data_IF_070938916435
#
_entry.id   IF_070938916435
#
_cell.length_a   1.000
_cell.length_b   1.000
_cell.length_c   1.000
_cell.angle_alpha   90.00
_cell.angle_beta   90.00
_cell.angle_gamma   90.00
#
_symmetry.space_group_name_H-M   'P 1'
#
loop_
_entity.id
_entity.type
_entity.pdbx_description
1 polymer ?
#
# COMPACT_ATOMS: atom_id res chain seq x y z
N UNK A 1 -28.85 30.65 -2.55
CA UNK A 1 -28.47 29.53 -3.12
C UNK A 1 -26.73 29.02 -2.65
N UNK A 2 -27.46 27.85 -1.60
CA UNK A 2 -26.11 26.83 -1.08
C UNK A 2 -25.29 26.16 -2.60
N UNK A 3 -24.46 26.57 -3.10
CA UNK A 3 -23.72 26.04 -3.85
C UNK A 3 -23.24 24.30 -3.43
N UNK A 4 -23.92 23.43 -3.79
CA UNK A 4 -23.51 21.78 -3.55
C UNK A 4 -22.00 21.52 -4.20
N UNK A 5 -21.46 21.74 -3.13
CA UNK A 5 -19.80 21.57 -3.42
C UNK A 5 -19.97 19.75 -3.90
N UNK A 6 -20.26 20.14 -4.99
CA UNK A 6 -19.96 18.29 -5.89
C UNK A 6 -19.30 17.42 -5.48
N UNK A 7 -17.62 18.30 -5.25
CA UNK A 7 -16.45 17.59 -4.79
C UNK A 7 -16.64 16.88 -3.31
N UNK A 8 -17.38 17.34 -2.61
CA UNK A 8 -17.60 16.65 -1.28
C UNK A 8 -18.73 15.68 -1.28
N UNK A 9 -18.99 14.95 -2.66
CA UNK A 9 -20.27 14.08 -2.53
C UNK A 9 -19.16 12.84 -4.07
N UNK A 10 -18.36 13.40 -4.41
CA UNK A 10 -18.03 12.88 -5.77
C UNK A 10 -16.83 11.98 -5.02
N UNK A 11 -15.87 12.52 -3.94
CA UNK A 11 -14.62 12.05 -3.59
C UNK A 11 -14.74 10.75 -2.03
N UNK A 12 -15.64 10.57 -1.52
CA UNK A 12 -16.84 9.99 -0.90
C UNK A 12 -16.93 8.43 -1.87
N UNK A 13 -17.69 9.01 -2.92
CA UNK A 13 -18.08 8.11 -3.73
C UNK A 13 -17.28 7.16 -5.03
N UNK A 14 -16.38 8.34 -5.28
CA UNK A 14 -15.25 7.15 -5.62
C UNK A 14 -14.37 6.63 -5.34
N UNK A 15 -14.14 6.90 -3.81
CA UNK A 15 -13.50 6.16 -2.71
C UNK A 15 -14.27 4.31 -2.32
N UNK A 16 -15.70 4.37 -2.29
CA UNK A 16 -16.47 3.34 -2.18
C UNK A 16 -16.26 2.38 -3.53
N UNK A 17 -16.36 2.98 -4.55
CA UNK A 17 -16.54 2.20 -5.88
C UNK A 17 -15.16 1.81 -5.77
N UNK A 18 -14.05 2.85 -5.13
CA UNK A 18 -12.40 1.94 -5.78
C UNK A 18 -12.17 0.67 -4.54
N UNK A 19 -12.98 1.12 -3.02
CA UNK A 19 -13.04 0.08 -2.51
C UNK A 19 -13.64 -1.40 -2.65
N UNK A 20 -14.68 -1.41 -3.27
CA UNK A 20 -15.39 -2.55 -3.65
C UNK A 20 -14.77 -3.04 -4.66
N UNK A 21 -13.97 -2.16 -5.57
CA UNK A 21 -13.28 -2.73 -6.46
C UNK A 21 -11.63 -3.66 -6.29
N UNK A 22 -11.02 -3.01 -5.29
CA UNK A 22 -9.89 -4.07 -4.53
C UNK A 22 -10.30 -4.81 -3.84
N UNK A 23 -11.34 -5.17 -3.21
CA UNK A 23 -12.14 -6.32 -2.18
C UNK A 23 -12.61 -7.49 -3.82
N UNK A 24 -13.25 -7.49 -4.65
CA UNK A 24 -13.66 -8.10 -5.74
C UNK A 24 -12.06 -8.51 -6.57
N UNK A 25 -11.28 -7.47 -6.76
CA UNK A 25 -10.38 -7.92 -7.92
C UNK A 25 -8.97 -7.34 -7.23
N UNK A 26 -8.40 -7.87 -5.93
CA UNK A 26 -6.69 -7.46 -5.62
C UNK A 26 -6.13 -7.45 -6.55
N UNK A 27 -5.84 -8.52 -7.11
CA UNK A 27 -4.89 -9.08 -7.94
C UNK A 27 -4.50 -7.98 -9.31
N UNK A 28 -5.92 -7.80 -9.98
CA UNK A 28 -5.49 -6.95 -11.00
C UNK A 28 -5.62 -5.02 -10.01
N UNK A 29 -6.06 -4.89 -9.24
CA UNK A 29 -6.13 -3.78 -8.41
C UNK A 29 -4.55 -3.64 -8.04
N UNK A 30 -3.60 -4.47 -7.41
CA UNK A 30 -2.12 -4.80 -7.31
C UNK A 30 -1.53 -4.46 -8.95
N UNK A 31 -1.73 -4.90 -9.73
CA UNK A 31 -0.94 -4.51 -10.87
C UNK A 31 -1.45 -3.28 -11.34
N UNK A 32 -2.45 -3.26 -11.43
CA UNK A 32 -2.47 -1.64 -11.97
C UNK A 32 -1.77 -0.37 -11.30
N UNK A 33 -1.68 -0.71 -9.89
CA UNK A 33 -0.80 0.14 -9.01
C UNK A 33 0.25 0.11 -9.30
N UNK A 34 1.03 -1.30 -9.17
CA UNK A 34 2.18 -0.91 -10.11
C UNK A 34 2.78 -0.54 -11.71
N UNK A 35 1.72 -0.97 -12.28
CA UNK A 35 1.98 -0.40 -13.39
C UNK A 35 1.65 1.34 -13.27
N UNK A 36 0.81 1.93 -12.28
CA UNK A 36 0.74 3.39 -12.56
C UNK A 36 2.02 4.07 -11.87
N UNK A 37 2.23 3.53 -10.73
CA UNK A 37 3.81 3.63 -10.23
C UNK A 37 4.53 3.43 -11.09
N UNK A 38 4.89 2.57 -11.72
CA UNK A 38 5.41 2.28 -12.93
C UNK A 38 6.33 3.74 -13.93
N UNK A 39 4.85 3.92 -14.92
CA UNK A 39 4.79 5.16 -15.09
C UNK A 39 5.03 6.40 -15.07
N UNK A 40 4.67 6.64 -13.93
CA UNK A 40 5.14 7.82 -12.84
C UNK A 40 6.95 8.10 -12.58
N UNK A 41 7.28 6.63 -12.54
CA UNK A 41 8.75 6.56 -12.54
C UNK A 41 9.22 7.21 -13.92
N UNK A 42 9.16 6.22 -14.91
CA UNK A 42 9.25 6.32 -15.65
C UNK A 42 9.56 7.33 -16.26
N UNK A 43 8.25 8.32 -16.16
CA UNK A 43 7.71 9.13 -17.03
C UNK A 43 9.08 10.62 -16.07
N UNK A 44 9.32 10.63 -14.97
CA UNK A 44 10.24 10.97 -13.86
C UNK A 44 10.98 11.04 -14.40
N UNK A 45 12.09 9.50 -14.61
CA UNK A 45 13.51 9.04 -14.89
C UNK A 45 13.85 9.90 -16.57
N UNK A 46 12.94 9.76 -17.36
CA UNK A 46 12.64 10.29 -18.75
C UNK A 46 12.49 12.16 -18.78
N UNK A 47 12.30 12.70 -17.98
CA UNK A 47 12.25 13.78 -17.64
C UNK A 47 13.40 14.18 -17.11
N UNK A 48 14.51 13.56 -16.01
CA UNK A 48 15.41 14.08 -15.83
C UNK A 48 16.84 13.45 -16.65
N UNK A 49 16.46 12.81 -17.78
CA UNK A 49 17.56 12.61 -18.59
C UNK A 49 17.59 13.78 -19.65
N UNK A 50 16.71 13.98 -19.94
CA UNK A 50 16.55 14.86 -20.91
C UNK A 50 16.37 16.32 -20.24
N UNK A 51 16.41 16.47 -19.18
CA UNK A 51 16.79 17.60 -18.06
C UNK A 51 18.72 17.83 -18.20
N UNK A 52 18.91 16.91 -17.82
CA UNK A 52 20.37 16.86 -18.09
C UNK A 52 21.27 16.97 -19.22
N UNK A 53 20.83 16.71 -20.08
CA UNK A 53 21.04 16.54 -21.68
C UNK A 53 21.11 18.05 -22.00
N UNK A 54 19.74 18.68 -21.64
CA UNK A 54 19.53 20.08 -22.73
C UNK A 54 20.13 21.31 -21.81
N UNK A 55 20.08 21.53 -20.08
CA UNK A 55 19.92 22.22 -19.28
C UNK A 55 21.77 22.14 -18.45
N UNK A 56 22.08 20.83 -18.35
CA UNK A 56 23.50 20.66 -17.38
C UNK A 56 24.36 20.26 -18.66
N UNK A 57 24.58 20.76 -19.53
CA UNK A 57 25.76 20.24 -20.82
C UNK A 57 27.17 20.50 -20.40
N UNK A 58 27.01 21.56 -19.32
CA UNK A 58 28.71 22.09 -19.13
C UNK A 58 28.94 21.25 -17.59
N UNK A 59 27.93 20.61 -16.97
CA UNK A 59 28.22 19.92 -15.58
C UNK A 59 27.86 18.41 -15.87
N UNK A 60 27.53 18.11 -17.40
CA UNK A 60 26.76 16.76 -17.79
C UNK A 60 27.77 15.56 -17.28
N UNK A 61 29.73 15.16 -17.25
CA UNK A 61 30.07 14.56 -16.55
C UNK A 61 30.17 14.40 -14.95
N UNK A 62 29.70 15.21 -14.05
CA UNK A 62 29.67 15.59 -12.77
C UNK A 62 28.83 15.43 -11.82
N UNK A 63 26.77 15.78 -12.92
CA UNK A 63 26.08 15.79 -12.20
C UNK A 63 25.83 14.01 -11.90
N UNK A 64 25.55 14.02 -10.89
CA UNK A 64 24.66 12.70 -10.64
C UNK A 64 23.31 12.48 -11.01
N UNK A 65 22.50 13.20 -11.54
CA UNK A 65 21.30 13.15 -11.88
C UNK A 65 21.13 12.25 -13.40
N UNK A 66 22.48 12.10 -14.15
CA UNK A 66 22.37 11.30 -15.30
C UNK A 66 22.10 9.75 -14.68
N UNK A 67 22.66 9.42 -13.87
CA UNK A 67 22.82 8.31 -13.81
C UNK A 67 21.28 7.61 -13.16
N UNK A 68 20.73 8.84 -11.76
CA UNK A 68 19.84 8.31 -11.23
C UNK A 68 18.58 8.34 -12.08
N UNK A 69 18.60 9.26 -13.12
CA UNK A 69 17.66 9.14 -14.26
C UNK A 69 17.54 7.97 -14.87
N UNK A 70 18.48 7.45 -15.09
CA UNK A 70 18.59 5.86 -16.26
C UNK A 70 18.15 5.17 -15.42
N UNK A 71 18.73 5.16 -13.98
CA UNK A 71 18.02 3.94 -12.86
C UNK A 71 16.96 4.10 -12.54
N UNK A 72 15.65 5.39 -12.74
CA UNK A 72 14.91 5.49 -12.65
C UNK A 72 13.69 5.29 -14.10
N UNK A 73 14.75 5.53 -15.33
CA UNK A 73 13.74 4.85 -16.20
C UNK A 73 13.53 2.96 -16.17
N UNK A 74 15.05 2.61 -15.94
CA UNK A 74 14.99 1.05 -15.73
C UNK A 74 13.93 0.52 -14.59
N UNK A 75 13.82 1.28 -13.34
CA UNK A 75 13.27 0.57 -12.47
C UNK A 75 11.62 0.87 -12.93
N UNK A 76 11.24 2.02 -13.32
CA UNK A 76 9.89 2.15 -14.13
C UNK A 76 9.79 0.92 -15.40
N UNK A 77 10.28 0.99 -15.87
CA UNK A 77 10.10 -0.41 -17.41
C UNK A 77 10.38 -1.59 -16.45
N UNK A 78 10.79 -1.73 -15.07
CA UNK A 78 10.74 -3.25 -14.70
C UNK A 78 8.99 -3.32 -13.65
N UNK A 79 8.79 -2.64 -13.38
CA UNK A 79 7.30 -2.22 -12.65
C UNK A 79 6.25 -2.41 -13.80
N UNK A 80 6.26 -1.65 -14.52
CA UNK A 80 5.65 -2.18 -16.25
C UNK A 80 5.62 -2.98 -16.80
N UNK A 81 6.95 -3.95 -16.31
CA UNK A 81 6.69 -5.27 -17.81
C UNK A 81 7.13 -6.50 -16.31
N UNK A 82 7.24 -6.51 -15.08
CA UNK A 82 7.35 -7.54 -14.33
C UNK A 82 6.55 -6.90 -12.96
N UNK A 83 5.17 -6.81 -13.33
CA UNK A 83 4.22 -6.49 -12.16
C UNK A 83 4.37 -7.55 -11.20
N UNK A 84 3.63 -8.82 -11.27
CA UNK A 84 3.56 -9.83 -11.06
C UNK A 84 5.00 -10.34 -9.34
N UNK A 85 6.47 -9.84 -10.28
CA UNK A 85 7.11 -10.47 -9.41
C UNK A 85 7.37 -9.82 -8.30
N UNK A 86 7.52 -8.47 -8.21
CA UNK A 86 6.77 -7.35 -7.46
C UNK A 86 5.80 -7.91 -6.12
N UNK A 87 4.63 -8.13 -6.72
CA UNK A 87 3.54 -8.30 -5.87
C UNK A 87 4.61 -9.68 -5.09
N UNK A 88 4.90 -10.85 -6.01
CA UNK A 88 5.69 -11.63 -4.77
C UNK A 88 6.72 -10.84 -3.94
N UNK A 89 7.68 -10.00 -4.07
CA UNK A 89 8.32 -9.27 -3.44
C UNK A 89 7.63 -8.54 -2.15
N UNK A 90 6.75 -7.67 -2.35
CA UNK A 90 5.95 -7.41 -1.57
C UNK A 90 5.38 -8.47 -0.48
N UNK A 91 4.35 -9.43 -1.33
CA UNK A 91 4.08 -10.60 -0.53
C UNK A 91 5.28 -11.24 0.52
N UNK A 92 6.58 -11.66 0.21
CA UNK A 92 7.76 -11.62 1.20
C UNK A 92 8.06 -11.17 2.05
N UNK A 93 7.93 -9.41 2.07
CA UNK A 93 8.27 -8.50 2.57
C UNK A 93 6.78 -8.50 4.12
N UNK A 94 6.06 -8.53 3.84
CA UNK A 94 4.60 -8.81 4.33
C UNK A 94 4.55 -9.71 5.23
N UNK A 95 5.39 -10.93 4.64
CA UNK A 95 5.70 -12.47 5.46
C UNK A 95 6.63 -12.04 6.51
N UNK A 96 7.49 -11.49 6.13
CA UNK A 96 8.59 -11.28 7.67
C UNK A 96 8.05 -10.45 8.37
N UNK A 97 7.48 -9.20 7.99
CA UNK A 97 6.61 -8.47 8.68
C UNK A 97 5.72 -8.89 9.95
N UNK A 98 5.23 -9.82 9.39
CA UNK A 98 4.22 -10.40 10.02
C UNK A 98 4.52 -11.54 11.06
N UNK A 99 5.78 -11.96 11.30
CA UNK A 99 6.40 -13.06 11.24
C UNK A 99 7.45 -12.50 12.89
N UNK A 100 7.68 -11.26 12.50
CA UNK A 100 8.16 -10.22 13.77
C UNK A 100 7.05 -9.67 14.40
N UNK A 101 6.31 -9.13 14.08
CA UNK A 101 5.01 -8.62 14.62
C UNK A 101 4.37 -9.62 15.66
N UNK A 102 4.41 -10.94 14.92
CA UNK A 102 3.99 -11.85 15.78
C UNK A 102 4.35 -12.42 16.82
N UNK A 103 5.74 -12.86 16.65
CA UNK A 103 6.91 -12.97 17.72
C UNK A 103 7.08 -11.56 18.91
N UNK A 104 6.98 -10.72 18.71
CA UNK A 104 6.70 -9.33 19.83
C UNK A 104 5.60 -9.13 20.11
N UNK A 105 4.40 -9.84 19.68
CA UNK A 105 2.81 -9.64 20.38
C UNK A 105 3.02 -11.44 21.49
N UNK A 106 4.00 -12.25 20.67
CA UNK A 106 3.77 -13.67 21.97
C UNK A 106 4.55 -13.01 23.18
N UNK A 107 5.75 -12.42 23.01
CA UNK A 107 6.83 -11.54 24.09
C UNK A 107 5.68 -10.99 24.54
N UNK A 108 5.10 -9.84 24.75
CA UNK A 108 4.30 -9.36 25.19
C UNK A 108 3.32 -9.86 25.82
N UNK A 109 2.71 -10.90 25.26
CA UNK A 109 1.68 -11.67 26.23
C UNK A 109 2.26 -12.71 27.45
N UNK A 110 3.38 -12.99 27.06
CA UNK A 110 4.34 -13.74 28.37
C UNK A 110 4.64 -12.80 28.92
N UNK A 111 4.89 -11.41 29.32
CA UNK A 111 5.33 -10.13 29.80
C UNK A 111 4.11 -9.83 30.67
N UNK A 112 2.70 -9.69 29.61
CA UNK A 112 1.93 -9.21 30.62
C UNK A 112 1.46 -10.45 31.86
N UNK A 113 1.66 -11.01 31.25
CA UNK A 113 1.41 -12.43 32.24
C UNK A 113 2.36 -12.47 33.86
N UNK A 114 3.23 -12.32 33.27
CA UNK A 114 4.25 -12.18 34.43
C UNK A 114 4.05 -11.04 35.29
N UNK A 115 3.20 -10.17 34.89
CA UNK A 115 3.00 -9.09 35.75
C UNK A 115 1.62 -9.37 35.99
N UNK A 116 0.41 -10.29 35.93
CA UNK A 116 -0.34 -10.62 36.75
C UNK A 116 -1.54 -10.05 35.73
N UNK A 117 -1.15 -9.27 34.55
CA UNK A 117 -2.55 -8.96 33.72
C UNK A 117 -3.58 -10.15 33.49
N UNK A 118 -4.98 -9.96 33.41
CA UNK A 118 -5.75 -10.85 32.81
C UNK A 118 -5.80 -10.85 31.95
N UNK A 119 -5.37 -9.86 30.87
CA UNK A 119 -6.12 -10.00 29.78
C UNK A 119 -4.65 -10.41 28.51
N UNK A 120 -3.59 -11.13 29.13
CA UNK A 120 -2.39 -11.79 28.56
C UNK A 120 -2.76 -12.29 27.39
N UNK A 121 -4.00 -12.86 27.28
CA UNK A 121 -4.22 -14.10 26.45
C UNK A 121 -4.64 -13.21 25.09
N UNK A 122 -4.99 -12.48 24.79
CA UNK A 122 -5.37 -10.99 24.30
C UNK A 122 -3.95 -11.02 22.91
N UNK A 123 -2.80 -10.33 23.55
CA UNK A 123 -1.60 -10.54 22.64
C UNK A 123 -1.27 -11.70 22.04
N UNK A 124 -1.01 -12.92 22.76
CA UNK A 124 -1.02 -14.08 22.53
C UNK A 124 -1.96 -15.02 21.36
N UNK A 125 -2.70 -14.99 21.25
CA UNK A 125 -3.85 -15.43 20.31
C UNK A 125 -3.40 -14.61 19.01
N UNK A 126 -3.20 -12.96 19.13
CA UNK A 126 -2.93 -12.17 17.37
C UNK A 126 -1.73 -12.91 17.57
N UNK A 127 -0.69 -12.55 18.35
CA UNK A 127 0.40 -13.03 17.68
C UNK A 127 1.12 -14.80 17.35
N UNK A 128 0.13 -15.56 17.82
CA UNK A 128 -0.43 -16.80 17.16
C UNK A 128 -0.58 -16.74 15.52
N UNK A 129 -2.07 -15.91 15.62
CA UNK A 129 -2.46 -15.57 14.40
C UNK A 129 -1.85 -14.95 13.46
N UNK A 130 -1.11 -13.94 13.63
CA UNK A 130 0.16 -13.31 12.92
C UNK A 130 1.14 -14.07 12.41
N UNK A 131 1.76 -15.17 13.28
CA UNK A 131 2.82 -16.06 12.70
C UNK A 131 2.42 -17.07 11.84
N UNK A 132 1.01 -17.81 12.04
CA UNK A 132 0.33 -18.52 11.10
C UNK A 132 0.39 -17.88 9.55
N UNK A 133 -0.38 -16.78 9.75
CA UNK A 133 -0.22 -16.17 8.46
C UNK A 133 0.80 -15.44 7.97
N UNK A 134 1.99 -15.30 8.37
CA UNK A 134 3.69 -14.65 7.67
C UNK A 134 3.80 -16.34 7.52
N UNK A 135 3.40 -17.48 8.03
CA UNK A 135 4.26 -18.66 7.65
C UNK A 135 3.13 -18.87 5.83
N UNK A 136 1.96 -18.86 6.01
CA UNK A 136 1.35 -19.17 4.84
C UNK A 136 2.02 -18.23 3.80
N UNK A 137 2.04 -16.87 4.06
CA UNK A 137 2.16 -15.74 2.82
C UNK A 137 3.70 -16.16 2.67
N UNK A 138 4.52 -16.91 3.37
CA UNK A 138 5.53 -17.17 2.84
C UNK A 138 5.42 -18.42 1.28
N UNK A 139 4.68 -19.38 1.76
CA UNK A 139 3.94 -20.37 0.54
C UNK A 139 3.46 -19.53 -0.51
N UNK A 140 2.76 -18.31 -0.06
CA UNK A 140 1.63 -17.89 -1.28
C UNK A 140 1.84 -16.13 -0.74
N UNK A 141 3.10 -16.15 -1.70
CA UNK A 141 3.13 -14.23 -1.46
C UNK A 141 2.28 -13.89 -1.95
N UNK A 142 1.71 -14.15 -3.19
CA UNK A 142 0.51 -13.75 -4.02
C UNK A 142 -1.14 -13.37 -3.37
N UNK A 143 -1.20 -14.38 -2.75
CA UNK A 143 -2.83 -14.76 -2.02
C UNK A 143 -2.26 -13.11 -0.99
N UNK A 144 -1.07 -13.53 0.07
CA UNK A 144 -1.09 -12.56 0.93
C UNK A 144 -1.01 -10.98 0.43
N UNK A 145 -0.68 -10.71 -0.48
CA UNK A 145 -1.01 -9.11 -1.28
C UNK A 145 -2.14 -9.19 -1.31
N UNK A 146 -3.05 -10.18 -1.59
CA UNK A 146 -4.61 -10.06 -2.44
C UNK A 146 -5.18 -10.01 -1.14
N UNK A 147 -4.87 -10.78 0.21
CA UNK A 147 -5.91 -10.39 1.37
C UNK A 147 -5.36 -8.77 1.56
N UNK A 148 -4.23 -8.59 1.79
CA UNK A 148 -3.64 -6.96 2.20
C UNK A 148 -4.63 -5.98 1.26
N UNK A 149 -4.82 -6.33 0.11
CA UNK A 149 -6.00 -5.29 -0.94
C UNK A 149 -6.94 -5.45 -0.57
N UNK A 150 -7.89 -6.66 -0.11
CA UNK A 150 -9.29 -6.64 0.53
C UNK A 150 -9.41 -6.02 1.70
N UNK A 151 -8.19 -6.28 2.60
CA UNK A 151 -8.28 -5.50 3.92
C UNK A 151 -8.32 -3.76 3.79
N UNK A 152 -7.19 -3.33 2.59
CA UNK A 152 -7.52 -2.05 2.19
C UNK A 152 -9.22 -1.57 1.69
N UNK A 153 -8.81 -2.26 0.82
CA UNK A 153 -10.34 -2.18 0.50
C UNK A 153 -11.69 -1.97 1.58
N UNK A 154 -11.88 -2.54 2.07
CA UNK A 154 -12.80 -3.05 3.25
C UNK A 154 -12.59 -1.55 4.42
N UNK A 155 -11.37 -1.11 4.57
CA UNK A 155 -11.17 -0.17 5.32
C UNK A 155 -11.44 1.29 4.46
N UNK A 156 -10.98 1.69 3.17
CA UNK A 156 -11.71 2.56 2.47
C UNK A 156 -12.87 2.94 2.00
N UNK A 157 -13.69 1.68 2.05
CA UNK A 157 -14.91 1.95 1.86
C UNK A 157 -15.52 2.25 3.46
N UNK A 158 -15.21 1.60 4.38
CA UNK A 158 -15.82 2.22 6.06
C UNK A 158 -15.60 3.36 6.01
N UNK A 159 -14.05 4.30 5.95
CA UNK A 159 -13.80 5.67 6.08
C UNK A 159 -14.90 6.68 4.82
N UNK A 160 -14.73 5.89 4.47
CA UNK A 160 -15.71 6.75 3.08
C UNK A 160 -17.21 6.87 3.38
N UNK A 161 -17.58 5.91 3.89
CA UNK A 161 -18.77 5.60 4.51
C UNK A 161 -19.55 6.68 5.51
N UNK A 162 -18.20 6.72 6.88
CA UNK A 162 -18.31 7.35 7.88
C UNK A 162 -18.40 8.47 7.30
N UNK A 163 -17.29 9.46 6.43
CA UNK A 163 -17.22 10.70 6.27
C UNK A 163 -18.46 11.08 5.15
N UNK A 164 -19.34 10.36 4.31
CA UNK A 164 -20.38 10.65 4.10
C UNK A 164 -21.35 10.68 5.22
N UNK A 165 -21.69 10.20 5.89
CA UNK A 165 -22.61 10.27 6.82
C UNK A 165 -22.03 11.61 8.06
N UNK A 166 -20.85 11.96 8.02
CA UNK A 166 -21.13 12.86 8.74
C UNK A 166 -21.23 14.23 8.16
N UNK A 167 -20.90 14.07 6.81
CA UNK A 167 -21.75 15.62 5.91
C UNK A 167 -23.11 15.37 5.84
N UNK A 168 -24.13 14.37 6.27
CA UNK A 168 -25.08 14.24 6.40
C UNK A 168 -25.80 14.95 7.18
N UNK A 169 -25.50 14.45 8.51
CA UNK A 169 -25.48 15.33 9.59
C UNK A 169 -25.36 16.59 9.64
N UNK A 170 -24.41 17.46 8.88
CA UNK A 170 -24.21 18.78 9.06
C UNK A 170 -25.27 20.08 7.80
N UNK A 171 -25.99 19.38 6.98
CA UNK A 171 -27.00 19.48 6.34
C UNK A 171 -28.19 19.13 7.19
N UNK A 172 -28.39 19.10 8.38
CA UNK A 172 -29.35 19.00 8.82
C UNK A 172 -29.65 19.78 9.92
N UNK A 173 -28.35 20.58 10.35
CA UNK A 173 -28.33 21.54 11.37
C UNK A 173 -28.37 22.70 10.56
#
# INVERSE_FOLDING_TARGET
>A
MKEIRWELILMPLVSIVLGIYLIMQPGAATVALCSLIGWLILLAGAAGAVNSVTFQRATFMTSPLLPVSVAGIMVGLFFITRPYTLVEIVGLIICVFLMIQGMTSIQTAVNRKRWGDTLWWVPLIIGIACVLLGVYALFAPGASTALMMRIAGIMLASVSYTHLRAHETELHL
#
